data_IF_690826660681
#
_entry.id   IF_690826660681
#
_cell.length_a   1.000
_cell.length_b   1.000
_cell.length_c   1.000
_cell.angle_alpha   90.00
_cell.angle_beta   90.00
_cell.angle_gamma   90.00
#
_symmetry.space_group_name_H-M   'P 1'
#
loop_
_entity.id
_entity.type
_entity.pdbx_description
1 polymer ?
#
# COMPACT_ATOMS: atom_id res chain seq x y z
N UNK A 1 15.24 6.72 59.34
CA UNK A 1 14.30 5.52 58.60
C UNK A 1 13.22 5.07 59.49
N UNK A 2 12.01 5.06 58.74
CA UNK A 2 11.10 5.06 58.90
C UNK A 2 9.90 5.95 59.69
N UNK A 3 9.00 6.56 59.24
CA UNK A 3 7.55 6.21 58.88
C UNK A 3 6.46 6.25 59.99
N UNK A 4 5.68 7.37 59.83
CA UNK A 4 4.43 7.26 59.99
C UNK A 4 3.46 8.30 60.10
N UNK A 5 2.59 7.97 58.70
CA UNK A 5 1.56 8.85 58.37
C UNK A 5 0.00 9.37 59.41
N UNK A 6 -0.32 10.55 59.38
CA UNK A 6 -1.70 10.91 59.56
C UNK A 6 -2.41 12.07 59.25
N UNK A 7 -3.15 11.90 58.22
CA UNK A 7 -4.32 12.53 57.73
C UNK A 7 -4.54 14.03 58.49
N UNK A 8 -4.44 14.96 57.45
CA UNK A 8 -5.74 16.44 57.52
C UNK A 8 -6.26 16.49 55.77
N UNK A 9 -7.73 16.69 56.23
CA UNK A 9 -8.64 16.71 55.26
C UNK A 9 -9.01 17.95 54.67
N UNK A 10 -8.31 18.52 53.11
CA UNK A 10 -8.47 19.46 52.59
C UNK A 10 -10.50 19.75 51.68
N UNK A 11 -10.64 20.81 51.69
CA UNK A 11 -12.55 20.35 50.98
C UNK A 11 -12.57 20.30 49.57
N UNK A 12 -13.52 19.74 48.80
CA UNK A 12 -13.78 19.72 47.44
C UNK A 12 -14.11 20.59 46.90
N UNK A 13 -13.74 21.99 46.23
CA UNK A 13 -14.60 22.74 45.67
C UNK A 13 -15.08 22.41 44.61
N UNK A 14 -16.42 23.47 44.11
CA UNK A 14 -17.54 23.01 43.27
C UNK A 14 -16.63 22.55 42.41
N UNK A 15 -17.77 21.78 41.47
CA UNK A 15 -17.75 21.58 40.22
C UNK A 15 -17.41 22.39 38.88
N UNK A 16 -15.93 23.32 38.03
CA UNK A 16 -16.37 23.74 36.60
C UNK A 16 -17.07 23.38 35.96
N UNK A 17 -18.12 23.98 35.60
CA UNK A 17 -18.89 23.21 34.38
C UNK A 17 -18.25 23.79 33.44
N UNK A 18 -17.20 22.48 32.61
CA UNK A 18 -16.89 22.77 31.45
C UNK A 18 -17.85 22.42 30.24
N UNK A 19 -18.21 23.07 29.33
CA UNK A 19 -18.68 23.13 28.09
C UNK A 19 -17.41 22.80 27.43
N UNK A 20 -17.62 20.77 27.27
CA UNK A 20 -16.82 20.59 26.12
C UNK A 20 -17.78 20.34 25.41
N UNK A 21 -17.40 21.26 24.45
CA UNK A 21 -17.85 20.89 22.83
C UNK A 21 -18.11 19.44 22.87
N UNK A 22 -19.35 18.86 22.48
CA UNK A 22 -19.16 17.76 21.95
C UNK A 22 -19.48 17.78 20.19
N UNK A 23 -18.31 17.97 19.46
CA UNK A 23 -18.06 18.08 18.52
C UNK A 23 -17.94 16.21 18.04
N UNK A 24 -19.02 15.42 17.71
CA UNK A 24 -19.78 14.68 16.89
C UNK A 24 -18.83 14.01 15.56
N UNK A 25 -17.36 14.36 15.39
CA UNK A 25 -16.82 13.27 15.14
C UNK A 25 -17.01 11.85 15.17
N UNK A 26 -18.26 11.43 14.26
CA UNK A 26 -18.26 10.76 13.25
C UNK A 26 -17.01 11.02 11.99
N UNK A 27 -15.73 10.25 12.47
CA UNK A 27 -15.11 9.86 10.90
C UNK A 27 -15.96 8.91 10.33
N UNK A 28 -17.02 9.46 9.36
CA UNK A 28 -17.12 9.08 7.96
C UNK A 28 -16.05 7.98 7.61
N UNK A 29 -15.80 6.91 7.43
CA UNK A 29 -14.62 5.76 7.11
C UNK A 29 -14.96 6.39 5.45
N UNK A 30 -13.90 7.23 5.00
CA UNK A 30 -14.12 7.61 3.29
C UNK A 30 -13.52 6.36 2.62
N UNK A 31 -15.22 5.69 2.52
CA UNK A 31 -14.89 4.18 1.95
C UNK A 31 -14.75 4.80 0.06
N UNK A 32 -13.71 4.36 -0.27
CA UNK A 32 -12.77 4.92 -1.74
C UNK A 32 -13.73 4.71 -2.83
N UNK A 33 -13.94 5.41 -3.57
CA UNK A 33 -14.66 4.98 -4.14
C UNK A 33 -14.45 3.58 -5.24
N UNK A 34 -15.00 2.80 -5.65
CA UNK A 34 -14.29 1.73 -6.40
C UNK A 34 -14.56 1.53 -8.18
N UNK A 35 -13.63 1.76 -8.27
CA UNK A 35 -12.82 1.68 -9.61
C UNK A 35 -12.62 0.39 -10.47
N UNK A 36 -13.91 -0.09 -10.54
CA UNK A 36 -13.98 -1.49 -11.83
C UNK A 36 -13.36 -1.50 -13.04
N UNK A 37 -13.43 -0.16 -13.63
CA UNK A 37 -12.44 0.10 -14.71
C UNK A 37 -11.64 0.37 -14.58
N UNK A 38 -10.68 1.28 -13.78
CA UNK A 38 -9.17 1.36 -13.55
C UNK A 38 -8.71 -0.26 -13.27
N UNK A 39 -9.44 -1.03 -12.49
CA UNK A 39 -8.83 -2.40 -12.58
C UNK A 39 -8.82 -3.23 -13.64
N UNK A 40 -9.55 -3.18 -14.34
CA UNK A 40 -9.85 -3.48 -16.10
C UNK A 40 -8.38 -2.82 -16.58
N UNK A 41 -8.83 -1.77 -16.56
CA UNK A 41 -7.48 -0.91 -17.29
C UNK A 41 -5.76 -1.67 -16.83
N UNK A 42 -5.72 -1.79 -15.41
CA UNK A 42 -4.60 -2.10 -15.32
C UNK A 42 -4.45 -3.70 -15.39
N UNK A 43 -5.48 -4.79 -15.42
CA UNK A 43 -4.85 -5.81 -16.22
C UNK A 43 -4.66 -5.98 -17.64
N UNK A 44 -5.40 -5.23 -18.37
CA UNK A 44 -5.06 -5.11 -19.68
C UNK A 44 -3.49 -4.31 -20.20
N UNK A 45 -2.97 -3.34 -18.99
CA UNK A 45 -1.85 -3.00 -19.13
C UNK A 45 -0.85 -3.89 -19.05
N UNK A 46 -1.40 -4.58 -17.63
CA UNK A 46 0.07 -5.85 -17.33
C UNK A 46 -0.13 -7.07 -17.66
N UNK A 47 -1.10 -7.65 -18.49
CA UNK A 47 -1.33 -8.53 -19.79
C UNK A 47 -0.13 -8.91 -20.12
N UNK A 48 0.84 -7.60 -20.92
CA UNK A 48 1.92 -8.10 -21.74
C UNK A 48 3.49 -7.98 -21.11
N UNK A 49 3.07 -7.96 -19.71
CA UNK A 49 4.42 -7.50 -19.03
C UNK A 49 4.56 -8.97 -18.33
N UNK A 50 3.60 -9.83 -17.61
CA UNK A 50 3.97 -11.26 -16.99
C UNK A 50 2.32 -11.77 -16.75
N UNK A 51 1.74 -12.28 -15.84
CA UNK A 51 0.76 -12.93 -15.51
C UNK A 51 0.16 -12.16 -14.94
N UNK A 52 -0.97 -11.93 -15.52
CA UNK A 52 -2.36 -10.58 -15.05
C UNK A 52 -3.36 -11.69 -14.79
N UNK A 53 -3.51 -11.78 -13.13
CA UNK A 53 -4.49 -12.17 -12.89
C UNK A 53 -5.82 -11.54 -11.71
N UNK A 54 -7.03 -11.56 -11.87
CA UNK A 54 -7.85 -10.63 -11.34
C UNK A 54 -8.00 -12.14 -9.81
N UNK A 55 -7.82 -11.19 -9.09
CA UNK A 55 -7.92 -12.06 -7.55
C UNK A 55 -9.65 -12.07 -7.52
N UNK A 56 -9.75 -12.99 -5.97
CA UNK A 56 -10.81 -13.35 -5.89
C UNK A 56 -12.13 -12.52 -5.09
N UNK A 57 -13.01 -12.22 -6.37
CA UNK A 57 -14.08 -11.40 -5.52
C UNK A 57 -14.23 -11.04 -3.81
N UNK A 58 -13.86 -9.66 -3.74
CA UNK A 58 -13.97 -9.03 -2.22
C UNK A 58 -14.59 -7.92 -2.34
N UNK A 59 -14.88 -6.95 -1.07
CA UNK A 59 -15.37 -6.00 -1.00
C UNK A 59 -14.56 -4.89 -1.67
N UNK A 60 -13.31 -4.94 -1.72
CA UNK A 60 -12.26 -4.33 -2.06
C UNK A 60 -11.26 -5.25 -3.50
N UNK A 61 -12.14 -5.71 -4.46
CA UNK A 61 -11.68 -6.68 -6.03
C UNK A 61 -10.16 -6.34 -6.12
N UNK A 62 -9.44 -6.93 -6.41
CA UNK A 62 -7.68 -6.17 -6.27
C UNK A 62 -7.46 -7.22 -8.15
N UNK A 63 -6.11 -6.82 -8.62
CA UNK A 63 -5.79 -7.44 -9.73
C UNK A 63 -4.42 -7.62 -8.85
N UNK A 64 -3.74 -8.48 -9.81
CA UNK A 64 -2.36 -8.49 -9.80
C UNK A 64 -1.34 -8.73 -11.16
N UNK A 65 -0.14 -8.42 -10.91
CA UNK A 65 0.80 -8.84 -11.92
C UNK A 65 1.75 -9.67 -11.52
N UNK A 66 1.92 -10.56 -11.51
CA UNK A 66 3.28 -11.59 -11.41
C UNK A 66 4.03 -11.62 -12.42
N UNK A 67 5.86 -11.51 -12.00
CA UNK A 67 7.18 -11.74 -13.22
C UNK A 67 7.82 -12.35 -12.57
N UNK A 68 7.93 -13.72 -12.52
CA UNK A 68 8.74 -14.67 -12.16
C UNK A 68 9.84 -15.20 -13.30
N UNK A 69 11.32 -14.40 -12.94
CA UNK A 69 12.65 -14.83 -13.52
C UNK A 69 13.65 -15.73 -12.78
N UNK A 70 14.75 -15.91 -13.02
CA UNK A 70 15.80 -16.40 -12.60
C UNK A 70 16.57 -15.86 -11.83
N UNK A 71 16.43 -14.28 -11.66
CA UNK A 71 16.88 -13.28 -10.59
C UNK A 71 16.05 -12.42 -9.53
N UNK A 72 14.76 -12.71 -10.07
CA UNK A 72 13.92 -11.47 -9.50
C UNK A 72 12.35 -12.12 -9.63
N UNK A 73 11.24 -11.89 -8.39
CA UNK A 73 10.36 -12.68 -8.32
C UNK A 73 9.89 -10.88 -8.22
N UNK A 74 8.81 -10.52 -8.78
CA UNK A 74 7.82 -9.42 -8.70
C UNK A 74 6.79 -9.33 -8.90
N UNK A 75 6.54 -8.21 -7.94
CA UNK A 75 4.87 -8.11 -8.18
C UNK A 75 4.19 -6.96 -8.40
N UNK A 76 2.79 -6.51 -8.76
CA UNK A 76 2.06 -5.41 -8.32
C UNK A 76 0.92 -6.01 -7.98
N UNK A 77 0.20 -5.45 -6.77
CA UNK A 77 -0.77 -5.61 -6.59
C UNK A 77 -1.85 -4.47 -6.58
N UNK A 78 -2.84 -3.85 -7.68
CA UNK A 78 -4.02 -2.81 -8.02
C UNK A 78 -5.09 -3.62 -7.41
N UNK A 79 -5.46 -2.36 -6.37
CA UNK A 79 -7.27 -2.31 -5.76
C UNK A 79 -8.02 -1.89 -6.78
N UNK A 80 -9.50 -2.19 -6.92
CA UNK A 80 -10.26 -1.20 -7.16
C UNK A 80 -10.54 0.01 -6.10
N UNK A 81 -9.90 0.28 -5.32
CA UNK A 81 -9.74 1.62 -4.45
C UNK A 81 -8.86 2.70 -5.46
N UNK A 82 -8.31 2.27 -6.63
CA UNK A 82 -6.63 2.97 -6.96
C UNK A 82 -5.79 2.63 -5.94
N UNK A 83 -5.91 2.22 -4.53
CA UNK A 83 -4.39 1.94 -4.36
C UNK A 83 -4.04 0.75 -5.01
N UNK A 84 -1.97 0.78 -4.85
CA UNK A 84 -1.29 -0.49 -5.78
C UNK A 84 0.08 -0.32 -5.05
N UNK A 85 0.37 -1.61 -5.09
CA UNK A 85 1.66 -1.93 -4.35
C UNK A 85 2.45 -2.42 -5.59
N UNK A 86 3.96 -1.97 -5.18
CA UNK A 86 4.50 -2.45 -6.46
C UNK A 86 5.53 -3.34 -5.36
N UNK A 87 6.54 -4.40 -5.73
CA UNK A 87 7.74 -4.94 -5.25
C UNK A 87 7.88 -5.60 -5.97
N UNK A 88 9.90 -6.25 -5.52
CA UNK A 88 10.36 -6.79 -6.17
C UNK A 88 11.59 -8.01 -4.94
N UNK A 89 11.40 -8.52 -5.14
CA UNK A 89 12.56 -9.98 -4.42
C UNK A 89 13.55 -10.03 -5.13
N UNK A 90 15.08 -9.88 -5.03
CA UNK A 90 16.18 -10.50 -5.30
C UNK A 90 16.17 -11.96 -4.62
N UNK A 91 16.27 -12.77 -5.86
CA UNK A 91 16.04 -14.63 -5.61
C UNK A 91 17.18 -15.08 -4.59
N UNK A 92 18.09 -14.28 -4.98
CA UNK A 92 19.75 -15.27 -4.24
C UNK A 92 19.78 -14.63 -3.03
N UNK A 93 19.52 -13.38 -2.99
CA UNK A 93 19.17 -12.75 -1.37
C UNK A 93 18.23 -12.90 -0.58
N UNK A 94 17.09 -13.21 -1.78
CA UNK A 94 15.83 -12.97 -0.80
C UNK A 94 15.68 -11.61 -0.26
N UNK A 95 15.99 -10.67 -0.45
CA UNK A 95 15.75 -9.53 0.18
C UNK A 95 15.17 -8.80 -1.20
N UNK A 96 13.54 -7.63 -0.73
CA UNK A 96 13.30 -6.89 -1.05
C UNK A 96 14.11 -5.84 -1.89
N UNK A 97 14.30 -5.55 -3.08
CA UNK A 97 15.46 -4.68 -4.07
C UNK A 97 14.26 -3.60 -3.95
N UNK A 98 13.30 -3.93 -4.46
CA UNK A 98 12.23 -2.67 -4.37
C UNK A 98 10.96 -2.80 -4.00
N UNK A 99 10.19 -1.42 -3.39
CA UNK A 99 9.01 -1.68 -2.81
C UNK A 99 8.48 -0.22 -2.88
N UNK A 100 7.25 -0.01 -3.44
CA UNK A 100 6.42 1.54 -3.84
C UNK A 100 5.26 0.96 -3.77
N UNK A 101 4.59 2.53 -3.45
CA UNK A 101 2.67 2.11 -3.04
C UNK A 101 2.47 3.62 -3.39
N UNK A 102 0.98 3.45 -3.60
CA UNK A 102 0.29 4.38 -4.63
C UNK A 102 -0.88 4.61 -3.88
N UNK A 103 -1.63 5.53 -3.78
CA UNK A 103 -2.80 6.10 -3.35
C UNK A 103 -3.48 6.93 -4.72
N UNK A 104 -4.87 6.04 -5.25
CA UNK A 104 -5.21 6.96 -6.63
C UNK A 104 -4.49 6.85 -8.09
N UNK A 105 -3.97 5.42 -7.94
CA UNK A 105 -3.24 5.62 -8.96
C UNK A 105 -3.96 5.35 -10.16
N UNK A 106 -4.07 6.66 -11.22
CA UNK A 106 -5.32 5.96 -12.70
C UNK A 106 -4.51 5.73 -13.53
N UNK A 107 -5.16 5.18 -14.65
CA UNK A 107 -4.53 3.95 -15.46
C UNK A 107 -3.65 5.27 -16.30
N UNK A 108 -3.72 6.21 -16.69
CA UNK A 108 -2.57 7.05 -17.35
C UNK A 108 -1.60 7.38 -17.07
N UNK A 109 -1.36 7.28 -16.14
CA UNK A 109 0.14 7.02 -15.03
C UNK A 109 1.02 5.79 -14.60
N UNK A 110 0.43 4.60 -15.01
CA UNK A 110 0.85 3.43 -15.53
C UNK A 110 2.18 3.19 -15.82
N UNK A 111 2.20 3.54 -17.07
CA UNK A 111 3.59 3.77 -17.58
C UNK A 111 4.91 4.81 -16.58
N UNK A 112 3.99 5.64 -16.79
CA UNK A 112 5.32 5.91 -15.70
C UNK A 112 5.55 5.62 -14.49
N UNK A 113 4.73 5.34 -13.93
CA UNK A 113 4.83 5.20 -12.21
C UNK A 113 5.41 3.83 -12.10
N UNK A 114 5.52 3.02 -13.16
CA UNK A 114 6.06 1.75 -12.97
C UNK A 114 7.19 1.54 -14.27
N UNK A 115 7.72 2.58 -14.70
CA UNK A 115 8.73 2.61 -15.34
C UNK A 115 10.23 2.00 -14.73
N UNK A 116 10.36 2.53 -13.86
CA UNK A 116 11.39 2.32 -12.70
C UNK A 116 11.36 1.13 -12.36
N UNK A 117 10.30 -0.14 -11.96
CA UNK A 117 10.11 -1.26 -11.72
C UNK A 117 10.47 -2.05 -12.71
N UNK A 118 9.44 -1.86 -14.21
CA UNK A 118 9.94 -2.51 -15.32
C UNK A 118 11.56 -2.73 -15.64
N UNK A 119 12.07 -1.69 -15.13
CA UNK A 119 13.69 -1.62 -15.59
C UNK A 119 14.45 -2.13 -14.82
N UNK A 120 13.89 -2.27 -13.72
CA UNK A 120 14.65 -3.35 -12.72
C UNK A 120 14.21 -5.05 -13.12
N UNK A 121 13.20 -5.20 -13.69
CA UNK A 121 12.68 -6.56 -14.02
C UNK A 121 13.31 -7.13 -15.10
N UNK A 122 13.21 -6.13 -16.24
CA UNK A 122 13.41 -6.57 -17.47
C UNK A 122 15.60 -6.68 -16.65
N UNK A 123 16.21 -6.29 -16.14
CA UNK A 123 17.28 -6.30 -16.00
C UNK A 123 18.29 -5.50 -16.62
N UNK A 124 19.58 -5.38 -16.67
CA UNK A 124 20.80 -4.34 -17.96
C UNK A 124 19.70 -6.12 -18.37
N UNK A 125 19.24 -5.68 -19.94
CA UNK A 125 19.75 -6.00 -21.25
C UNK A 125 21.03 -6.17 -21.44
N UNK A 126 21.00 -7.97 -21.45
CA UNK A 126 22.55 -8.08 -21.64
C UNK A 126 22.77 -8.18 -23.00
N UNK A 127 23.77 -6.90 -23.19
CA UNK A 127 24.37 -6.40 -24.44
C UNK A 127 25.38 -7.46 -23.86
N UNK A 128 25.65 -8.49 -24.57
CA UNK A 128 26.51 -9.92 -24.91
C UNK A 128 28.23 -8.60 -25.34
N UNK A 129 28.70 -8.63 -24.52
CA UNK A 129 30.33 -8.12 -25.09
C UNK A 129 30.06 -8.68 -26.32
N UNK A 130 30.74 -8.02 -26.92
CA UNK A 130 31.35 -8.92 -28.35
C UNK A 130 32.93 -9.06 -27.86
N UNK A 131 33.23 -10.56 -28.12
CA UNK A 131 34.70 -11.10 -27.96
C UNK A 131 35.79 -9.77 -27.94
#
# INVERSE_FOLDING_TARGET
MDMQQRQMTRPVGPPILRSGIHRDRNPTPFDPPIHREWLNAFLAWAAPHGIATRCLPTANPAGRLDIDTAQVIARITYWSSGECDAEILDVESEQRIYQCSWTNLQPEHFDTAFAQWLAIVDGPTGQSLPP
#
